data_IF_276088802912
#
_entry.id   IF_276088802912
#
_cell.length_a   1.000
_cell.length_b   1.000
_cell.length_c   1.000
_cell.angle_alpha   90.00
_cell.angle_beta   90.00
_cell.angle_gamma   90.00
#
_symmetry.space_group_name_H-M   'P 1'
#
loop_
_entity.id
_entity.type
_entity.pdbx_description
1 polymer ?
#
# COMPACT_ATOMS: atom_id res chain seq x y z
N UNK A 1 19.57 3.96 -3.13
CA UNK A 1 18.85 3.04 -4.16
C UNK A 1 19.14 3.67 -5.39
N UNK A 2 18.45 2.86 -6.87
CA UNK A 2 18.41 3.86 -7.75
C UNK A 2 17.15 2.59 -8.34
N UNK A 3 16.44 3.47 -8.87
CA UNK A 3 15.05 2.74 -9.80
C UNK A 3 15.70 2.71 -11.22
N UNK A 4 15.73 1.37 -11.99
CA UNK A 4 15.72 1.45 -13.42
C UNK A 4 14.94 0.90 -14.20
N UNK A 5 14.24 1.76 -15.26
CA UNK A 5 13.39 1.09 -15.90
C UNK A 5 13.83 0.40 -17.24
N UNK A 6 13.48 -0.56 -17.31
CA UNK A 6 14.02 -2.31 -18.22
C UNK A 6 13.07 -2.12 -19.66
N UNK A 7 11.61 -1.83 -19.50
CA UNK A 7 10.63 -1.45 -20.66
C UNK A 7 9.73 -1.01 -20.63
N UNK A 8 8.88 -0.10 -21.27
CA UNK A 8 7.73 0.56 -21.34
C UNK A 8 6.50 0.01 -22.02
N UNK A 9 5.24 -0.67 -21.99
CA UNK A 9 4.83 -0.92 -22.85
C UNK A 9 3.96 0.40 -24.05
N UNK A 10 2.97 -0.40 -24.44
CA UNK A 10 2.21 0.80 -25.31
C UNK A 10 1.19 1.27 -24.16
N UNK A 11 0.81 0.41 -23.11
CA UNK A 11 -0.19 1.01 -22.63
C UNK A 11 0.24 1.89 -21.04
N UNK A 12 1.66 2.30 -20.60
CA UNK A 12 2.39 3.08 -19.77
C UNK A 12 2.68 1.96 -19.19
N UNK A 13 2.43 0.50 -18.76
CA UNK A 13 3.00 -0.24 -17.95
C UNK A 13 4.61 -0.50 -17.96
N UNK A 14 5.39 -0.32 -16.56
CA UNK A 14 6.41 -0.03 -16.50
C UNK A 14 7.40 -1.41 -16.03
N UNK A 15 8.25 -2.14 -16.63
CA UNK A 15 8.82 -2.92 -16.30
C UNK A 15 10.35 -2.72 -15.64
N UNK A 16 10.60 -2.53 -14.68
CA UNK A 16 11.67 -1.76 -13.82
C UNK A 16 12.36 -2.72 -12.92
N UNK A 17 13.33 -2.08 -12.12
CA UNK A 17 13.87 -2.70 -10.73
C UNK A 17 14.33 -1.72 -10.01
N UNK A 18 14.41 -2.17 -8.58
CA UNK A 18 14.80 -1.75 -7.42
C UNK A 18 16.19 -2.00 -7.78
N UNK A 19 17.50 -1.05 -7.24
CA UNK A 19 18.89 -1.68 -7.36
C UNK A 19 19.65 -0.21 -5.88
N UNK A 20 20.80 -0.75 -5.84
CA UNK A 20 21.82 -0.21 -5.04
C UNK A 20 21.15 0.11 -3.20
N UNK A 21 20.65 -0.99 -2.73
CA UNK A 21 20.35 -0.62 -1.59
C UNK A 21 21.72 -1.29 -0.70
N UNK A 22 21.79 -0.33 -0.20
CA UNK A 22 23.19 -0.17 1.02
C UNK A 22 22.93 -1.04 2.02
N UNK A 23 22.15 -1.54 2.67
CA UNK A 23 21.54 -2.46 3.57
C UNK A 23 22.06 -3.77 2.95
N UNK A 24 21.44 -4.27 1.75
CA UNK A 24 21.09 -5.19 1.12
C UNK A 24 21.98 -5.49 -0.62
N UNK A 25 23.15 -5.62 -0.55
CA UNK A 25 24.29 -5.67 -1.73
C UNK A 25 23.83 -6.30 -2.49
N UNK A 26 23.55 -6.00 -4.08
CA UNK A 26 23.27 -6.83 -4.74
C UNK A 26 22.24 -7.11 -5.07
N UNK A 27 21.08 -6.77 -4.23
CA UNK A 27 19.63 -6.98 -4.57
C UNK A 27 19.29 -6.58 -5.57
N UNK A 28 17.94 -7.00 -5.96
CA UNK A 28 17.69 -6.79 -7.26
C UNK A 28 16.11 -6.64 -6.95
N UNK A 29 15.28 -6.17 -7.34
CA UNK A 29 13.52 -6.31 -6.71
C UNK A 29 12.80 -5.74 -8.38
N UNK A 30 12.58 -6.38 -8.80
CA UNK A 30 11.68 -6.26 -9.95
C UNK A 30 10.45 -5.77 -9.89
N UNK A 31 9.76 -4.78 -10.60
CA UNK A 31 8.86 -3.74 -10.73
C UNK A 31 7.90 -4.35 -12.14
N UNK A 32 6.16 -4.35 -11.91
CA UNK A 32 5.71 -4.38 -10.75
C UNK A 32 5.94 -5.38 -9.30
N UNK A 33 5.72 -4.41 -8.19
CA UNK A 33 6.71 -5.20 -7.30
C UNK A 33 5.60 -4.92 -6.03
N UNK A 34 5.27 -6.08 -5.27
CA UNK A 34 4.09 -6.66 -3.93
C UNK A 34 4.98 -6.33 -2.76
N UNK A 35 4.69 -5.28 -2.25
CA UNK A 35 5.01 -4.99 -0.38
C UNK A 35 4.29 -6.18 0.00
N UNK A 36 5.03 -7.14 0.84
CA UNK A 36 4.18 -8.11 2.00
C UNK A 36 3.94 -6.96 3.07
N UNK A 37 2.45 -7.32 3.58
CA UNK A 37 1.89 -6.45 4.83
C UNK A 37 2.66 -7.28 6.06
N UNK A 38 2.80 -6.80 7.00
CA UNK A 38 3.35 -6.66 8.14
C UNK A 38 2.20 -6.17 9.30
N UNK A 39 2.18 -6.56 10.41
CA UNK A 39 1.84 -6.02 11.78
C UNK A 39 2.47 -6.17 13.12
N UNK A 40 2.73 -4.93 13.41
CA UNK A 40 4.19 -5.26 14.61
C UNK A 40 5.46 -5.45 14.10
N UNK A 41 5.22 -5.73 12.90
CA UNK A 41 7.01 -5.60 12.54
C UNK A 41 6.69 -7.35 11.80
N UNK A 42 5.46 -7.92 11.86
CA UNK A 42 5.68 -9.65 11.59
C UNK A 42 5.02 -9.44 10.59
N UNK A 43 5.06 -10.85 9.65
CA UNK A 43 4.08 -11.22 8.64
C UNK A 43 2.73 -12.17 9.38
N UNK A 44 2.11 -12.29 9.63
CA UNK A 44 0.44 -12.61 10.02
C UNK A 44 0.39 -13.99 9.31
N UNK A 45 0.41 -14.55 10.46
CA UNK A 45 0.34 -15.67 10.60
C UNK A 45 1.31 -16.71 9.96
N UNK A 46 2.21 -16.12 9.55
CA UNK A 46 3.65 -17.20 9.24
C UNK A 46 4.98 -16.49 9.96
N UNK A 47 5.32 -17.41 10.55
CA UNK A 47 6.61 -17.36 11.30
C UNK A 47 7.84 -17.81 10.37
N UNK A 48 9.29 -17.00 10.38
CA UNK A 48 10.61 -17.12 9.94
C UNK A 48 10.48 -17.90 9.38
N UNK A 49 9.99 -19.68 9.91
CA UNK A 49 10.34 -20.30 9.08
C UNK A 49 9.37 -21.71 8.51
N UNK A 50 8.24 -21.08 8.80
CA UNK A 50 7.27 -21.35 7.38
C UNK A 50 7.13 -20.43 6.08
N UNK A 51 7.78 -18.75 6.44
CA UNK A 51 8.11 -17.69 5.41
C UNK A 51 9.20 -18.79 4.38
N UNK A 52 10.33 -19.19 5.39
CA UNK A 52 11.43 -19.63 4.58
C UNK A 52 10.78 -20.98 3.68
N UNK A 53 9.82 -22.06 3.82
CA UNK A 53 9.07 -22.69 3.23
C UNK A 53 9.03 -22.22 2.02
N UNK A 54 8.02 -20.88 1.90
CA UNK A 54 7.10 -20.83 0.74
C UNK A 54 8.05 -19.73 0.00
N UNK A 55 9.15 -19.18 0.20
CA UNK A 55 10.05 -18.26 -0.76
C UNK A 55 11.83 -18.25 0.07
N UNK A 56 12.19 -18.36 -0.89
CA UNK A 56 13.80 -17.89 -0.23
C UNK A 56 14.41 -17.18 -1.01
N UNK A 57 13.60 -15.90 -2.21
CA UNK A 57 13.99 -14.70 -2.56
C UNK A 57 13.81 -13.91 -1.40
N UNK A 58 14.10 -12.71 -1.53
CA UNK A 58 14.54 -11.46 -0.86
C UNK A 58 13.26 -10.90 -1.02
N UNK A 59 12.33 -10.35 0.26
CA UNK A 59 11.09 -9.61 -0.61
C UNK A 59 11.09 -8.39 0.51
N UNK A 60 9.79 -7.35 0.08
CA UNK A 60 9.58 -6.11 0.24
C UNK A 60 9.07 -5.92 1.92
N UNK A 61 9.11 -5.62 2.53
CA UNK A 61 8.03 -5.37 4.21
C UNK A 61 7.58 -4.26 4.09
N UNK A 62 5.98 -4.16 4.05
CA UNK A 62 5.63 -2.41 4.40
C UNK A 62 5.18 -2.89 5.85
N UNK A 63 5.99 -1.80 6.76
CA UNK A 63 6.11 -1.52 8.27
C UNK A 63 4.94 -0.62 8.74
N UNK A 64 3.82 -0.53 9.23
CA UNK A 64 2.87 0.45 9.63
C UNK A 64 3.42 1.01 10.28
N UNK A 65 3.46 2.47 10.43
CA UNK A 65 4.02 3.14 12.03
C UNK A 65 2.80 2.88 12.91
N UNK A 66 1.63 2.83 12.75
CA UNK A 66 0.51 2.86 13.50
C UNK A 66 0.37 1.80 14.08
N UNK A 67 0.85 0.26 13.69
CA UNK A 67 1.32 -0.80 13.99
C UNK A 67 2.85 -0.80 15.12
N UNK A 68 3.73 -0.38 14.83
CA UNK A 68 5.29 -0.28 15.30
C UNK A 68 5.56 0.93 16.28
N UNK A 69 4.38 2.14 16.23
CA UNK A 69 5.01 3.20 16.80
C UNK A 69 5.53 3.03 18.44
N UNK A 70 5.03 2.15 19.12
CA UNK A 70 5.14 2.20 20.51
C UNK A 70 6.68 1.60 20.56
N UNK A 71 7.10 0.48 19.45
CA UNK A 71 8.13 -0.20 19.55
C UNK A 71 9.82 0.93 19.36
N UNK A 72 9.31 2.12 19.20
CA UNK A 72 10.39 3.06 19.03
C UNK A 72 11.43 3.22 19.88
N UNK A 73 10.95 3.17 21.06
CA UNK A 73 11.95 3.04 22.32
C UNK A 73 13.10 1.45 22.34
N UNK A 74 12.29 0.75 22.20
CA UNK A 74 12.95 -0.75 22.19
C UNK A 74 13.88 -0.95 20.57
N UNK A 75 13.48 -0.39 19.84
CA UNK A 75 14.65 -0.20 18.56
C UNK A 75 15.28 0.76 18.69
N UNK A 76 15.48 2.15 19.44
CA UNK A 76 15.95 3.14 19.43
C UNK A 76 17.56 2.39 20.56
N UNK A 77 17.20 1.38 21.82
CA UNK A 77 17.30 1.04 22.53
C UNK A 77 18.47 -0.66 21.74
N UNK A 78 18.04 -1.12 21.02
CA UNK A 78 18.37 -1.92 20.38
C UNK A 78 19.25 -1.50 19.11
N UNK A 79 19.84 -0.37 18.90
CA UNK A 79 20.78 0.11 17.81
C UNK A 79 21.50 0.10 16.61
N UNK A 80 20.09 -1.45 16.11
CA UNK A 80 20.61 -1.93 14.77
C UNK A 80 19.35 -1.34 13.51
N UNK A 81 18.86 -0.54 13.87
CA UNK A 81 17.69 -0.85 13.09
C UNK A 81 16.85 -1.58 12.96
N UNK A 82 15.32 -1.67 12.30
CA UNK A 82 13.96 -2.50 12.32
C UNK A 82 14.35 -3.50 11.69
N UNK A 83 15.11 -3.57 10.43
CA UNK A 83 15.21 -4.77 9.97
C UNK A 83 15.80 -6.23 11.09
N UNK A 84 16.43 -5.70 11.75
CA UNK A 84 17.36 -6.82 12.72
C UNK A 84 16.64 -6.77 13.88
N UNK A 85 15.69 -6.00 14.41
CA UNK A 85 15.10 -5.95 15.66
C UNK A 85 13.85 -7.02 15.12
N UNK A 86 13.28 -6.86 14.06
CA UNK A 86 12.41 -8.29 13.77
C UNK A 86 12.24 -9.79 13.39
N UNK A 87 14.23 -9.24 12.98
CA UNK A 87 14.47 -10.47 12.20
C UNK A 87 14.80 -10.77 11.27
N UNK A 88 14.22 -10.02 10.43
CA UNK A 88 13.99 -10.22 8.96
C UNK A 88 14.81 -9.12 8.07
N UNK A 89 16.34 -9.30 8.38
CA UNK A 89 17.58 -8.65 7.90
C UNK A 89 18.27 -8.44 6.51
N UNK A 90 17.22 -10.08 5.91
CA UNK A 90 17.54 -9.94 4.41
C UNK A 90 16.34 -9.44 3.50
N UNK A 91 15.26 -8.76 4.01
CA UNK A 91 14.50 -8.43 3.58
C UNK A 91 14.24 -7.29 3.75
N UNK A 92 13.85 -6.24 2.61
CA UNK A 92 14.01 -5.10 2.07
C UNK A 92 12.82 -4.69 3.00
N UNK A 93 13.10 -3.00 3.81
CA UNK A 93 11.93 -2.47 4.79
C UNK A 93 11.45 -0.99 4.09
N UNK A 94 9.71 -1.18 3.74
CA UNK A 94 9.35 0.09 3.37
C UNK A 94 8.60 0.76 4.90
N UNK A 95 8.99 1.83 5.38
CA UNK A 95 8.08 2.16 6.54
C UNK A 95 7.05 2.73 6.42
N UNK A 96 6.24 2.99 6.33
CA UNK A 96 4.50 3.55 6.08
C UNK A 96 3.87 4.09 6.72
N UNK A 97 3.01 4.91 6.79
CA UNK A 97 1.88 5.66 7.90
C UNK A 97 0.93 5.03 8.71
N UNK A 98 -0.25 4.62 7.76
CA UNK A 98 -1.21 4.17 7.81
C UNK A 98 -1.28 2.40 8.12
N UNK A 99 -2.15 1.88 8.72
CA UNK A 99 -1.77 0.47 8.01
C UNK A 99 -2.82 0.27 6.57
N UNK A 100 -2.49 -0.35 5.93
CA UNK A 100 -3.48 -0.37 4.57
C UNK A 100 -4.68 -1.48 4.93
N UNK A 101 -4.33 -2.59 5.90
CA UNK A 101 -5.48 -3.23 6.05
C UNK A 101 -6.39 -2.66 6.94
N UNK A 102 -6.51 -1.62 7.37
CA UNK A 102 -7.31 -1.12 8.81
C UNK A 102 -7.53 0.01 8.56
N UNK A 103 -9.19 0.17 8.02
CA UNK A 103 -10.16 1.58 8.06
C UNK A 103 -9.11 2.41 9.10
N UNK A 104 -9.07 3.67 8.51
CA UNK A 104 -8.73 4.58 8.99
C UNK A 104 -9.75 5.73 9.72
N UNK A 105 -10.06 5.87 10.83
CA UNK A 105 -10.63 6.70 11.23
C UNK A 105 -10.32 8.02 10.60
N UNK A 106 -11.65 8.84 10.52
CA UNK A 106 -11.63 10.23 9.84
C UNK A 106 -12.27 11.54 9.92
N UNK A 107 -10.53 12.71 9.90
CA UNK A 107 -11.30 13.94 10.81
C UNK A 107 -10.35 14.34 12.02
N UNK A 108 -9.59 12.78 12.57
CA UNK A 108 -8.89 13.02 13.93
C UNK A 108 -7.37 14.05 13.38
N UNK A 109 -7.21 14.04 11.94
CA UNK A 109 -6.15 14.99 11.29
C UNK A 109 -5.46 16.57 12.02
N UNK A 110 -4.99 16.99 12.54
CA UNK A 110 -5.17 18.61 13.28
C UNK A 110 -4.00 19.24 12.24
N UNK A 111 -3.77 20.20 12.52
CA UNK A 111 -2.93 21.32 11.60
C UNK A 111 -1.34 20.57 11.59
N UNK A 112 -1.13 20.24 12.80
CA UNK A 112 0.12 19.71 12.73
C UNK A 112 0.64 18.48 13.36
N UNK A 113 -0.06 17.93 13.19
CA UNK A 113 -0.48 16.46 13.83
C UNK A 113 -1.13 15.66 12.92
N UNK A 114 -0.62 14.47 12.18
CA UNK A 114 -1.15 13.17 12.16
C UNK A 114 -2.02 12.21 13.23
N UNK A 115 -3.22 11.58 12.78
CA UNK A 115 -3.32 10.81 13.90
C UNK A 115 -3.05 9.45 13.42
N UNK A 116 -2.61 8.20 14.36
CA UNK A 116 -2.16 7.03 14.29
C UNK A 116 -2.88 6.22 15.33
N UNK A 117 -3.68 4.70 14.89
CA UNK A 117 -4.33 4.30 15.98
C UNK A 117 -3.26 3.05 15.88
N UNK A 118 -2.69 2.90 16.83
CA UNK A 118 -1.82 1.88 17.51
C UNK A 118 -2.89 0.97 18.52
N UNK A 119 -2.23 -0.61 19.06
CA UNK A 119 -2.58 -1.27 19.97
C UNK A 119 -2.86 -0.42 20.61
N UNK A 120 -2.19 0.61 21.80
CA UNK A 120 -2.72 1.41 22.99
C UNK A 120 -3.62 2.80 22.69
N UNK A 121 -4.34 2.71 21.39
CA UNK A 121 -5.26 3.76 20.97
C UNK A 121 -4.71 4.59 19.93
N UNK A 122 -5.60 5.73 20.00
CA UNK A 122 -5.19 6.79 19.48
C UNK A 122 -3.97 7.68 19.66
N UNK A 123 -2.94 7.80 18.58
CA UNK A 123 -1.73 8.78 18.92
C UNK A 123 -1.82 9.69 17.92
N UNK A 124 -1.37 11.18 18.33
CA UNK A 124 -1.04 12.30 17.63
C UNK A 124 0.69 12.27 17.37
N UNK A 125 1.09 12.46 16.05
CA UNK A 125 2.43 12.50 15.77
C UNK A 125 2.62 13.64 14.28
N UNK A 126 3.51 14.39 15.07
CA UNK A 126 3.75 15.44 14.43
C UNK A 126 5.45 14.98 13.10
N UNK A 127 5.84 15.98 12.22
CA UNK A 127 6.57 15.25 11.65
C UNK A 127 8.19 15.21 12.14
N UNK A 128 8.63 15.73 13.31
CA UNK A 128 9.94 15.63 14.07
C UNK A 128 9.53 14.24 14.84
N UNK A 129 8.56 13.99 15.76
CA UNK A 129 8.03 12.72 16.28
C UNK A 129 8.23 11.82 15.12
N UNK A 130 7.50 11.91 14.02
CA UNK A 130 7.85 11.03 13.21
C UNK A 130 9.18 10.58 12.62
N UNK A 131 9.72 11.65 12.35
CA UNK A 131 11.51 11.68 12.09
C UNK A 131 11.95 10.48 12.90
N UNK A 132 12.20 11.13 13.96
CA UNK A 132 12.56 10.42 15.39
C UNK A 132 12.20 9.00 15.29
N UNK A 133 11.22 8.75 15.09
CA UNK A 133 11.01 6.92 14.44
C UNK A 133 11.88 6.67 13.69
N UNK A 134 11.45 7.32 12.67
CA UNK A 134 12.55 6.56 11.04
C UNK A 134 14.00 6.87 11.95
N UNK A 135 14.17 7.91 12.18
CA UNK A 135 15.76 7.42 12.71
C UNK A 135 16.01 7.12 13.58
N UNK A 136 15.21 6.20 14.03
CA UNK A 136 15.33 4.85 15.10
C UNK A 136 15.35 3.82 14.37
N UNK A 137 14.56 3.35 13.66
CA UNK A 137 14.21 2.29 12.53
C UNK A 137 15.07 1.84 11.73
N UNK A 138 15.70 3.12 10.82
CA UNK A 138 16.51 2.94 10.11
C UNK A 138 16.00 1.87 8.80
N UNK A 139 14.89 2.72 8.11
CA UNK A 139 14.20 1.31 7.41
C UNK A 139 15.30 1.60 5.80
N UNK A 140 14.64 1.06 4.80
CA UNK A 140 15.66 0.69 3.40
C UNK A 140 14.96 2.44 2.56
N UNK A 141 13.56 2.22 2.75
CA UNK A 141 13.14 3.35 2.15
C UNK A 141 11.46 3.69 3.55
N UNK A 142 11.19 4.83 3.41
CA UNK A 142 9.91 5.16 3.99
C UNK A 142 9.35 6.59 3.46
N UNK A 143 8.11 6.72 3.40
CA UNK A 143 7.12 7.92 2.60
C UNK A 143 7.10 9.03 3.81
N UNK A 144 7.15 9.85 3.58
CA UNK A 144 6.91 11.59 4.35
C UNK A 144 5.94 11.37 5.02
N UNK A 145 5.73 12.05 6.16
CA UNK A 145 4.45 12.08 7.06
C UNK A 145 2.99 13.04 5.92
N UNK A 146 2.19 12.21 6.16
CA UNK A 146 0.96 13.03 5.26
C UNK A 146 -0.73 12.97 6.15
N UNK A 147 -0.84 14.14 5.59
CA UNK A 147 -2.64 14.27 5.63
C UNK A 147 -3.63 12.96 4.81
N UNK A 148 -3.88 11.99 4.15
CA UNK A 148 -3.92 11.10 3.83
C UNK A 148 -5.50 11.05 3.74
N UNK A 149 -6.19 11.72 4.82
CA UNK A 149 -7.63 11.23 4.94
C UNK A 149 -8.33 12.05 4.25
N UNK A 150 -8.85 11.48 2.87
CA UNK A 150 -9.67 12.01 1.87
C UNK A 150 -9.63 11.09 1.48
N UNK A 151 -11.28 10.79 0.35
CA UNK A 151 -11.95 9.92 -0.16
C UNK A 151 -13.13 10.87 -1.12
N UNK A 152 -13.74 9.70 -2.02
CA UNK A 152 -15.04 10.28 -2.69
C UNK A 152 -15.27 11.44 -2.39
N UNK A 153 -16.10 11.76 -1.25
CA UNK A 153 -16.75 11.95 -0.56
C UNK A 153 -16.46 13.19 0.26
N UNK A 154 -15.17 13.69 -0.12
CA UNK A 154 -14.38 14.78 1.09
C UNK A 154 -14.91 15.90 -0.28
N UNK A 155 -15.04 17.25 1.24
CA UNK A 155 -15.09 18.46 0.47
C UNK A 155 -13.73 19.34 -0.20
N UNK A 156 -14.11 20.30 -1.04
CA UNK A 156 -12.91 20.88 -2.10
C UNK A 156 -11.76 21.34 -0.57
N UNK A 157 -12.77 21.92 0.29
CA UNK A 157 -11.79 22.24 1.65
C UNK A 157 -11.11 21.41 2.33
N UNK A 158 -11.50 20.27 2.66
CA UNK A 158 -10.90 19.33 3.71
C UNK A 158 -9.67 19.17 2.52
N UNK A 159 -9.68 18.58 0.95
CA UNK A 159 -8.75 18.33 0.15
C UNK A 159 -7.77 19.58 0.17
N UNK A 160 -8.22 20.87 0.36
CA UNK A 160 -7.07 21.86 0.14
C UNK A 160 -6.16 21.86 1.45
N UNK A 161 -6.90 21.29 2.80
CA UNK A 161 -6.22 21.12 4.09
C UNK A 161 -5.31 19.99 4.05
N UNK A 162 -5.83 18.51 3.66
CA UNK A 162 -5.09 17.87 3.26
C UNK A 162 -3.31 18.32 2.65
N UNK A 163 -3.75 18.74 1.65
CA UNK A 163 -2.37 19.25 0.38
C UNK A 163 -1.52 20.27 1.62
N UNK A 164 -2.22 21.01 1.74
CA UNK A 164 -1.57 22.18 2.96
C UNK A 164 -0.75 21.28 3.88
N UNK A 165 -1.12 20.38 5.13
CA UNK A 165 -0.64 19.59 6.13
C UNK A 165 0.37 18.87 5.40
N UNK A 166 0.16 18.32 4.56
CA UNK A 166 0.86 16.91 3.54
C UNK A 166 2.42 18.05 3.10
N UNK A 167 2.14 19.15 2.42
CA UNK A 167 2.99 19.86 1.85
C UNK A 167 4.07 20.45 3.11
N UNK A 168 3.91 21.01 4.05
CA UNK A 168 4.77 21.72 5.49
C UNK A 168 5.64 20.31 6.06
N UNK A 169 4.34 19.17 6.04
CA UNK A 169 5.18 17.68 6.84
C UNK A 169 6.20 17.10 5.90
N UNK A 170 5.76 16.96 4.36
CA UNK A 170 7.03 17.02 3.13
C UNK A 170 7.99 17.87 4.29
N UNK A 171 7.98 19.40 3.55
CA UNK A 171 9.17 20.02 3.78
C UNK A 171 9.82 19.99 4.87
N UNK A 172 9.23 19.34 6.64
CA UNK A 172 10.03 19.66 7.39
C UNK A 172 10.35 17.87 7.40
N UNK A 173 9.87 16.95 6.72
CA UNK A 173 10.98 15.66 6.75
C UNK A 173 12.46 15.64 5.83
N UNK A 174 11.87 16.43 5.15
CA UNK A 174 12.93 16.80 3.79
C UNK A 174 14.10 17.38 4.47
N UNK A 175 13.75 18.18 5.20
CA UNK A 175 15.01 19.01 5.84
C UNK A 175 16.01 18.37 7.16
N UNK A 176 14.63 17.34 7.88
CA UNK A 176 15.44 16.06 9.16
C UNK A 176 16.15 15.53 8.23
N UNK A 177 15.64 14.92 6.90
CA UNK A 177 16.53 13.86 5.90
C UNK A 177 18.02 14.03 5.66
N UNK A 178 18.25 15.27 5.13
CA UNK A 178 19.24 16.03 4.58
C UNK A 178 20.21 16.21 5.70
N UNK A 179 19.73 16.31 7.17
CA UNK A 179 20.58 16.45 8.50
C UNK A 179 20.85 15.28 9.12
N UNK A 180 20.02 14.83 8.81
CA UNK A 180 20.34 12.84 9.73
C UNK A 180 21.23 11.98 9.15
N UNK A 181 22.72 11.99 9.51
CA UNK A 181 23.22 11.26 9.34
C UNK A 181 22.96 9.74 9.09
N UNK A 182 22.34 9.37 9.70
CA UNK A 182 21.81 7.71 9.62
C UNK A 182 20.45 7.41 8.75
N UNK A 183 19.99 8.39 8.28
CA UNK A 183 19.20 8.40 6.80
C UNK A 183 20.19 8.53 5.75
N UNK A 184 20.92 9.21 5.64
CA UNK A 184 21.80 9.64 4.30
C UNK A 184 21.54 8.48 3.12
N UNK A 185 21.33 7.49 3.46
CA UNK A 185 21.14 6.31 2.52
C UNK A 185 19.93 5.51 2.69
N UNK A 186 18.67 5.73 3.33
CA UNK A 186 17.45 5.58 3.17
C UNK A 186 16.91 6.84 1.88
N UNK A 187 15.96 5.51 1.38
CA UNK A 187 15.11 6.41 0.16
C UNK A 187 13.99 7.29 0.84
N UNK A 188 13.87 8.11 0.54
CA UNK A 188 12.68 8.70 1.23
C UNK A 188 11.57 9.14 -0.10
N UNK A 189 10.26 9.05 0.24
CA UNK A 189 9.44 9.05 -0.52
C UNK A 189 8.32 10.18 -0.48
N UNK A 190 8.14 10.70 -1.57
CA UNK A 190 7.32 12.09 -1.02
C UNK A 190 5.76 11.62 -1.37
N UNK A 191 4.99 12.02 -0.95
CA UNK A 191 3.57 11.61 -0.79
C UNK A 191 2.15 12.62 -1.62
N UNK A 192 1.50 12.01 -2.84
CA UNK A 192 0.94 12.90 -3.60
C UNK A 192 -0.59 12.97 -3.09
N UNK A 193 -0.50 14.27 -2.59
CA UNK A 193 -2.31 14.34 -2.00
C UNK A 193 -3.28 15.09 -3.08
N UNK A 194 -4.27 15.80 -2.79
CA UNK A 194 -4.90 16.50 -3.92
C UNK A 194 -6.47 15.51 -3.70
N UNK A 195 -6.68 14.48 -3.18
CA UNK A 195 -7.99 13.42 -2.98
C UNK A 195 -8.91 13.39 -5.00
N UNK A 196 -10.06 13.92 -4.66
CA UNK A 196 -10.50 13.51 -6.02
C UNK A 196 -10.92 15.40 -7.14
N UNK A 197 -9.86 16.06 -6.76
CA UNK A 197 -10.09 17.14 -7.10
C UNK A 197 -8.06 17.05 -8.32
N UNK A 198 -8.49 17.02 -9.65
CA UNK A 198 -7.51 17.32 -10.36
C UNK A 198 -6.62 18.43 -10.44
N UNK A 199 -7.11 19.32 -10.19
CA UNK A 199 -6.02 20.59 -10.12
C UNK A 199 -4.97 20.54 -8.44
N UNK A 200 -5.74 20.17 -7.49
CA UNK A 200 -4.82 20.10 -6.36
C UNK A 200 -3.98 18.48 -6.91
N UNK A 201 -4.39 17.78 -7.46
CA UNK A 201 -3.34 16.20 -8.22
C UNK A 201 -2.14 16.91 -9.22
N UNK A 202 -2.98 17.79 -9.78
CA UNK A 202 -1.52 18.40 -10.67
C UNK A 202 -0.31 19.28 -9.82
N UNK A 203 -1.16 20.10 -9.07
CA UNK A 203 -0.32 21.08 -8.06
C UNK A 203 0.95 20.02 -7.26
N UNK A 204 -0.23 19.18 -6.42
CA UNK A 204 1.20 18.24 -5.80
C UNK A 204 2.37 17.56 -6.40
N UNK A 205 1.55 17.25 -7.17
CA UNK A 205 2.89 16.61 -8.50
C UNK A 205 3.50 16.99 -9.52
N UNK A 206 3.40 18.24 -9.76
CA UNK A 206 4.59 19.65 -9.85
C UNK A 206 5.37 19.84 -9.21
N UNK A 207 5.00 19.95 -7.45
CA UNK A 207 5.69 20.81 -6.62
C UNK A 207 6.82 19.63 -6.48
N UNK A 208 6.26 18.49 -5.97
CA UNK A 208 6.75 17.09 -5.62
C UNK A 208 7.93 16.75 -6.41
N UNK A 209 7.52 16.73 -7.49
CA UNK A 209 8.93 15.77 -8.55
C UNK A 209 9.99 16.43 -9.13
N UNK A 210 10.06 17.95 -8.31
CA UNK A 210 11.33 18.79 -8.92
C UNK A 210 12.11 18.48 -7.11
N UNK A 211 11.39 17.39 -6.20
CA UNK A 211 12.49 17.06 -5.20
C UNK A 211 13.51 15.81 -5.37
N UNK A 212 14.41 15.66 -4.76
CA UNK A 212 15.73 14.78 -4.81
C UNK A 212 14.93 13.61 -3.89
N UNK A 213 13.80 13.14 -4.22
CA UNK A 213 13.60 11.45 -4.02
C UNK A 213 13.57 10.29 -4.35
N UNK A 214 13.47 9.24 -3.77
CA UNK A 214 13.63 8.02 -4.35
C UNK A 214 12.37 7.64 -4.76
N UNK A 215 11.22 8.03 -4.96
CA UNK A 215 9.69 7.80 -5.81
C UNK A 215 8.27 8.38 -5.29
N UNK A 216 7.75 7.64 -5.07
CA UNK A 216 6.29 9.00 -4.97
C UNK A 216 5.29 7.59 -4.43
N UNK A 217 4.52 8.33 -3.43
CA UNK A 217 3.18 7.62 -2.82
C UNK A 217 2.06 8.32 -3.17
N UNK A 218 1.07 7.84 -3.99
CA UNK A 218 0.04 7.93 -4.58
C UNK A 218 -1.26 8.04 -3.46
N UNK A 219 -1.59 8.56 -2.36
CA UNK A 219 -2.19 8.76 -1.49
C UNK A 219 -3.38 9.91 -1.50
N UNK A 220 -4.49 9.37 -0.30
CA UNK A 220 -5.84 10.04 -0.37
C UNK A 220 -6.67 9.94 -1.24
N UNK A 221 -6.81 8.49 -1.84
CA UNK A 221 -8.46 8.09 -2.84
C UNK A 221 -8.94 7.49 -1.94
N UNK A 222 -8.51 6.74 -0.46
CA UNK A 222 -9.38 6.48 0.12
C UNK A 222 -9.03 6.64 1.80
N UNK A 223 -9.63 5.86 2.43
CA UNK A 223 -9.50 5.41 4.03
C UNK A 223 -8.88 4.66 4.75
N UNK A 224 -8.10 3.47 3.41
CA UNK A 224 -7.57 2.40 4.24
C UNK A 224 -8.68 0.98 4.36
N UNK A 225 -8.25 0.05 4.45
CA UNK A 225 -9.37 -1.36 5.03
C UNK A 225 -9.97 -1.97 4.30
N UNK A 226 -10.86 -2.68 4.40
CA UNK A 226 -11.50 -4.17 3.43
C UNK A 226 -12.22 -3.02 2.37
N UNK A 227 -13.15 -1.53 2.34
CA UNK A 227 -13.80 -1.01 1.53
C UNK A 227 -13.07 -0.91 0.24
N UNK A 228 -11.68 -0.34 0.28
CA UNK A 228 -10.97 -0.59 -0.89
C UNK A 228 -11.06 -1.46 -1.60
N UNK A 229 -11.52 -2.59 -1.62
CA UNK A 229 -11.48 -3.57 -2.84
C UNK A 229 -12.87 -3.71 -3.26
N UNK A 230 -13.97 -2.75 -2.97
CA UNK A 230 -14.57 -2.50 -3.59
C UNK A 230 -14.42 -0.90 -4.26
N UNK A 231 -13.78 -0.38 -4.02
CA UNK A 231 -13.63 0.96 -5.28
C UNK A 231 -13.59 0.73 -6.07
N UNK A 232 -14.59 1.60 -7.16
CA UNK A 232 -14.41 1.07 -8.65
C UNK A 232 -12.85 1.87 -9.11
N UNK A 233 -12.20 1.09 -9.93
CA UNK A 233 -10.99 2.00 -10.73
C UNK A 233 -11.22 3.02 -11.67
N UNK A 234 -12.31 3.40 -12.38
CA UNK A 234 -13.16 4.29 -13.03
C UNK A 234 -12.86 5.32 -12.36
N UNK A 235 -13.50 5.47 -10.81
CA UNK A 235 -13.18 6.32 -9.74
C UNK A 235 -11.89 7.51 -9.61
N UNK A 236 -10.96 6.36 -9.46
CA UNK A 236 -9.62 6.75 -9.14
C UNK A 236 -8.67 7.11 -10.41
N UNK A 237 -9.50 6.59 -11.43
CA UNK A 237 -8.41 6.33 -12.63
C UNK A 237 -7.76 7.81 -13.26
N UNK A 238 -8.80 9.06 -13.05
CA UNK A 238 -8.91 10.48 -13.49
C UNK A 238 -8.02 11.12 -12.30
N UNK A 239 -7.67 10.78 -11.48
CA UNK A 239 -6.78 11.11 -10.42
C UNK A 239 -5.21 10.57 -10.34
N UNK A 240 -5.48 8.89 -10.58
CA UNK A 240 -4.10 8.65 -11.09
C UNK A 240 -3.33 9.52 -12.77
N UNK A 241 -4.07 9.58 -13.32
CA UNK A 241 -3.22 9.43 -14.75
C UNK A 241 -2.97 11.19 -14.52
N UNK A 242 -3.79 11.98 -14.04
CA UNK A 242 -3.48 13.35 -13.58
C UNK A 242 -2.26 13.56 -12.97
N UNK A 243 -2.25 12.50 -11.98
CA UNK A 243 -1.30 13.04 -11.07
C UNK A 243 0.37 11.99 -11.69
N UNK A 244 -0.04 10.97 -12.16
CA UNK A 244 1.32 9.93 -13.17
C UNK A 244 2.06 11.49 -14.17
N UNK A 245 1.11 12.04 -14.67
CA UNK A 245 1.15 13.09 -15.94
C UNK A 245 2.69 14.16 -15.87
N UNK A 246 3.10 14.39 -14.61
CA UNK A 246 3.51 15.58 -13.77
C UNK A 246 5.04 14.30 -13.09
N UNK A 247 4.67 13.46 -13.11
CA UNK A 247 5.95 12.61 -12.17
C UNK A 247 7.30 12.28 -13.32
N UNK A 248 8.11 12.39 -12.68
CA UNK A 248 9.73 11.96 -13.59
C UNK A 248 9.49 10.29 -14.10
N UNK A 249 9.96 10.02 -15.23
CA UNK A 249 9.94 8.24 -15.43
C UNK A 249 10.86 7.93 -14.83
N UNK A 250 12.38 8.13 -14.23
CA UNK A 250 13.03 7.49 -13.45
C UNK A 250 12.97 7.48 -12.04
N UNK A 251 11.28 7.56 -11.90
CA UNK A 251 11.21 7.22 -10.21
C UNK A 251 10.07 6.29 -9.87
N UNK A 252 9.99 5.26 -9.05
CA UNK A 252 8.78 4.53 -8.57
C UNK A 252 7.23 5.03 -8.10
N UNK A 253 6.49 4.73 -8.47
CA UNK A 253 5.37 5.01 -7.67
C UNK A 253 4.57 3.90 -6.69
N UNK A 254 4.07 4.24 -5.72
CA UNK A 254 3.21 3.59 -4.87
C UNK A 254 1.74 3.81 -5.08
N UNK A 255 1.13 2.91 -4.74
CA UNK A 255 -0.21 2.58 -4.57
C UNK A 255 -0.46 2.00 -3.32
N UNK A 256 -1.00 2.11 -1.94
CA UNK A 256 -1.26 1.49 -0.85
C UNK A 256 -2.59 1.09 -1.29
N UNK A 257 -3.35 -0.02 -0.49
CA UNK A 257 -4.39 -0.11 -0.06
C UNK A 257 -4.88 -1.85 -0.73
N UNK A 258 -6.30 -1.75 0.01
CA UNK A 258 -6.88 -3.41 -0.59
C UNK A 258 -6.89 -3.50 -2.32
N UNK A 259 -6.33 -3.39 -3.06
CA UNK A 259 -6.70 -3.77 -4.26
C UNK A 259 -6.65 -4.80 -4.65
N UNK A 260 -8.10 -5.01 -5.18
CA UNK A 260 -8.21 -6.35 -5.51
C UNK A 260 -7.23 -6.46 -7.03
N UNK A 261 -7.16 -7.65 -7.69
CA UNK A 261 -5.92 -8.38 -8.34
C UNK A 261 -6.46 -7.44 -9.91
N UNK A 262 -7.87 -7.19 -10.14
CA UNK A 262 -8.30 -6.69 -11.82
C UNK A 262 -7.97 -5.36 -11.21
N UNK A 263 -8.18 -4.67 -9.97
CA UNK A 263 -7.67 -3.16 -9.82
C UNK A 263 -5.87 -3.05 -10.03
N UNK A 264 -5.70 -3.55 -9.24
CA UNK A 264 -3.94 -3.59 -9.25
C UNK A 264 -3.65 -3.87 -10.82
N UNK A 265 -4.17 -4.33 -11.67
CA UNK A 265 -3.37 -5.32 -13.38
C UNK A 265 -4.06 -3.55 -13.66
N UNK A 266 -4.96 -2.71 -13.72
CA UNK A 266 -5.64 -1.28 -14.08
C UNK A 266 -4.75 -0.33 -13.72
N UNK A 267 -4.03 -0.70 -12.24
CA UNK A 267 -3.00 0.28 -11.65
C UNK A 267 -1.64 0.44 -12.62
N UNK A 268 -1.25 -1.33 -12.79
CA UNK A 268 -0.37 -1.18 -13.71
C UNK A 268 0.03 -0.81 -14.95
N UNK A 269 -1.64 -0.25 -15.33
CA UNK A 269 -1.48 0.36 -16.86
C UNK A 269 -1.26 1.64 -16.89
N UNK A 270 -1.93 2.51 -15.52
CA UNK A 270 -1.38 3.40 -15.36
C UNK A 270 -0.36 4.10 -14.68
N UNK A 271 0.72 2.49 -14.76
CA UNK A 271 2.16 2.80 -14.59
C UNK A 271 2.46 3.21 -13.22
N UNK A 272 1.62 2.29 -12.39
CA UNK A 272 2.04 1.90 -10.70
C UNK A 272 3.02 0.88 -10.73
N UNK A 273 4.00 1.42 -10.02
CA UNK A 273 5.01 0.14 -9.96
C UNK A 273 4.86 -0.81 -8.61
N UNK A 274 4.57 -0.36 -7.95
CA UNK A 274 4.44 -0.99 -6.37
C UNK A 274 3.24 -0.81 -5.69
N UNK A 275 2.88 -1.74 -5.36
CA UNK A 275 1.38 -2.11 -4.26
C UNK A 275 1.84 -2.99 -3.07
N UNK A 276 1.00 -3.30 -2.33
CA UNK A 276 1.15 -3.75 -0.84
C UNK A 276 0.10 -5.41 -0.80
N UNK A 277 0.17 -5.92 -0.03
CA UNK A 277 -0.27 -7.34 0.00
C UNK A 277 -1.59 -7.52 1.65
N UNK A 278 -2.25 -5.89 1.68
CA UNK A 278 -3.35 -6.41 2.38
C UNK A 278 -4.16 -6.69 2.16
N UNK A 279 -4.73 -7.05 0.67
CA UNK A 279 -6.07 -7.73 0.06
C UNK A 279 -5.44 -9.23 0.21
N UNK A 280 -4.75 -9.83 0.40
CA UNK A 280 -4.29 -11.70 0.57
C UNK A 280 -4.59 -11.97 2.47
N UNK A 281 -3.91 -10.90 2.66
CA UNK A 281 -4.46 -10.85 3.94
C UNK A 281 -5.85 -10.58 4.68
N UNK A 282 -6.54 -10.13 4.02
CA UNK A 282 -7.73 -9.58 4.79
C UNK A 282 -8.70 -10.94 3.92
N UNK A 283 -8.73 -11.28 2.75
CA UNK A 283 -9.22 -12.76 1.90
C UNK A 283 -8.78 -13.87 3.02
N UNK A 284 -7.37 -13.90 4.21
CA UNK A 284 -7.35 -14.89 4.80
C UNK A 284 -7.86 -14.31 6.30
N UNK A 285 -8.14 -13.55 6.18
CA UNK A 285 -8.83 -13.08 7.75
C UNK A 285 -10.12 -13.44 7.63
N UNK A 286 -10.81 -13.28 6.80
CA UNK A 286 -12.28 -13.78 6.28
C UNK A 286 -12.37 -15.67 5.94
N UNK A 287 -11.44 -16.01 5.91
CA UNK A 287 -11.55 -17.28 5.86
C UNK A 287 -11.78 -18.19 4.48
N UNK A 288 -10.86 -17.01 3.47
CA UNK A 288 -11.50 -16.93 2.05
C UNK A 288 -10.04 -17.96 1.52
N UNK A 289 -9.91 -18.65 0.27
CA UNK A 289 -8.29 -18.46 -0.44
C UNK A 289 -8.66 -17.79 -1.89
N UNK A 290 -7.58 -17.45 -2.17
CA UNK A 290 -7.20 -17.50 -3.49
C UNK A 290 -7.37 -18.16 -4.82
N UNK A 291 -8.46 -18.46 -5.53
CA UNK A 291 -8.05 -19.80 -6.45
C UNK A 291 -8.48 -19.65 -8.51
N UNK A 292 -7.90 -18.00 -7.92
CA UNK A 292 -7.78 -17.70 -9.69
C UNK A 292 -6.49 -17.95 -10.64
N UNK A 293 -7.29 -18.59 -12.00
CA UNK A 293 -6.18 -19.12 -12.99
C UNK A 293 -5.57 -17.53 -13.74
N UNK A 294 -4.20 -17.65 -13.27
CA UNK A 294 -3.18 -16.58 -13.57
C UNK A 294 -2.22 -16.88 -14.68
N UNK A 295 -2.07 -18.18 -14.81
CA UNK A 295 -1.23 -18.62 -15.92
C UNK A 295 -2.06 -18.30 -17.18
N UNK A 296 -2.05 -17.69 -17.99
CA UNK A 296 -2.42 -17.16 -19.44
C UNK A 296 -2.47 -18.51 -20.55
N UNK A 297 -3.68 -19.46 -20.66
CA UNK A 297 -3.44 -19.88 -22.15
C UNK A 297 -2.18 -19.76 -23.04
N UNK A 298 -1.14 -21.06 -22.82
CA UNK A 298 0.49 -20.38 -23.85
C UNK A 298 -0.32 -20.60 -25.34
N UNK A 299 -1.10 -19.81 -25.72
CA UNK A 299 -1.42 -19.41 -27.14
C UNK A 299 -1.39 -17.91 -27.37
N UNK A 300 -0.31 -17.25 -27.03
CA UNK A 300 -0.11 -15.42 -27.35
C UNK A 300 0.31 -16.03 -28.78
N UNK A 301 0.01 -16.47 -30.19
CA UNK A 301 0.90 -15.92 -31.52
C UNK A 301 1.76 -14.96 -31.46
N UNK A 302 3.17 -14.82 -31.15
CA UNK A 302 3.88 -14.02 -31.51
C UNK A 302 3.58 -12.89 -32.49
N UNK A 303 3.77 -11.38 -32.25
CA UNK A 303 3.35 -10.79 -33.19
C UNK A 303 4.72 -11.04 -34.23
N UNK A 304 4.18 -11.21 -34.91
CA UNK A 304 5.01 -11.35 -36.31
C UNK A 304 5.47 -10.06 -36.49
N UNK A 305 7.17 -9.70 -35.86
CA UNK A 305 7.81 -8.48 -36.26
C UNK A 305 7.99 -8.55 -38.07
N UNK A 306 7.46 -7.34 -38.35
CA UNK A 306 7.13 -6.71 -39.79
C UNK A 306 8.42 -6.08 -39.97
N UNK A 307 9.76 -7.02 -40.40
CA UNK A 307 10.80 -6.04 -40.55
C UNK A 307 10.78 -5.60 -41.47
N UNK A 308 10.35 -4.12 -41.73
CA UNK A 308 10.36 -3.60 -43.42
C UNK A 308 12.02 -3.44 -43.61
N UNK A 309 12.12 -4.29 -44.24
CA UNK A 309 13.36 -4.06 -45.25
C UNK A 309 14.17 -3.00 -46.25
N UNK A 310 14.57 -1.53 -45.42
CA UNK A 310 14.75 -0.81 -46.55
C UNK A 310 16.37 -1.72 -47.24
N UNK A 311 15.84 -2.18 -48.58
CA UNK A 311 17.06 -1.97 -49.17
C UNK A 311 18.11 -0.79 -49.57
N UNK A 312 19.24 -0.84 -49.60
CA UNK A 312 20.12 -0.01 -50.04
C UNK A 312 19.93 0.53 -51.19
N UNK A 313 19.71 1.76 -51.41
CA UNK A 313 20.07 2.30 -52.80
C UNK A 313 21.50 3.05 -52.94
N UNK A 314 21.83 1.82 -54.57
CA UNK A 314 23.05 1.74 -54.82
C UNK A 314 23.56 3.53 -54.83
N UNK A 315 24.79 3.19 -54.05
CA UNK A 315 25.17 4.81 -54.38
C UNK A 315 26.51 5.06 -55.64
N UNK A 316 25.69 4.89 -56.78
CA UNK A 316 26.64 5.47 -57.95
C UNK A 316 27.42 6.80 -57.65
N UNK A 317 28.41 6.52 -57.71
CA UNK A 317 29.34 7.67 -58.17
C UNK A 317 29.35 7.80 -59.11
N UNK A 318 29.19 9.72 -59.50
CA UNK A 318 29.62 10.03 -60.72
C UNK A 318 30.05 11.76 -60.29
N UNK A 319 31.33 11.68 -60.99
CA UNK A 319 32.01 13.05 -60.65
C UNK A 319 32.30 14.49 -61.44
N UNK A 320 32.37 14.91 -60.82
CA UNK A 320 33.31 16.35 -61.94
C UNK A 320 32.02 17.70 -61.97
N UNK A 321 32.63 18.45 -61.44
CA UNK A 321 33.12 19.83 -62.01
C UNK A 321 31.90 20.76 -61.75
N UNK A 322 32.16 22.29 -61.61
CA UNK A 322 31.26 23.31 -61.58
C UNK A 322 30.30 24.16 -60.90
N UNK A 323 30.11 25.14 -60.04
CA UNK A 323 29.26 26.04 -60.29
C UNK A 323 30.02 27.10 -61.28
N UNK A 324 29.39 28.28 -61.52
CA UNK A 324 28.46 28.89 -60.81
C UNK A 324 27.50 29.71 -61.27
N UNK A 325 26.80 30.72 -60.45
CA UNK A 325 26.20 32.03 -61.04
C UNK A 325 24.60 32.09 -61.13
N UNK A 326 23.99 32.59 -59.97
CA UNK A 326 22.77 34.08 -60.19
C UNK A 326 21.51 33.42 -59.68
N UNK A 327 20.54 34.31 -59.11
CA UNK A 327 19.33 35.35 -59.79
C UNK A 327 18.70 35.31 -58.43
N UNK A 328 18.52 36.27 -57.50
CA UNK A 328 17.69 37.15 -57.31
C UNK A 328 15.77 36.40 -57.86
N UNK A 329 15.29 36.63 -57.00
CA UNK A 329 14.09 36.92 -56.67
C UNK A 329 13.15 36.53 -55.94
N UNK A 330 12.73 37.79 -54.52
CA UNK A 330 11.42 37.16 -53.56
C UNK A 330 10.06 37.28 -54.60
N UNK A 331 9.12 36.76 -54.87
CA UNK A 331 7.49 36.91 -54.21
C UNK A 331 6.98 35.48 -53.80
N UNK A 332 6.18 36.50 -52.26
CA UNK A 332 5.43 35.77 -51.69
C UNK A 332 4.22 35.84 -52.66
N UNK A 333 3.21 34.66 -52.78
CA UNK A 333 1.72 35.33 -52.58
C UNK A 333 0.78 33.73 -52.06
N UNK A 334 -0.06 34.44 -51.04
CA UNK A 334 -1.02 34.07 -50.01
C UNK A 334 -2.66 33.71 -50.69
N UNK A 335 -3.43 32.64 -50.41
CA UNK A 335 -4.60 33.31 -50.65
C UNK A 335 -5.20 31.74 -51.33
N UNK A 336 -5.87 31.50 -50.65
CA UNK A 336 -6.87 29.95 -49.88
C UNK A 336 -8.19 30.01 -51.39
N UNK A 337 -8.66 28.47 -50.81
CA UNK A 337 -9.62 27.80 -51.55
C UNK A 337 -9.71 27.06 -52.72
N UNK A 338 -10.09 25.74 -52.49
CA UNK A 338 -10.40 24.58 -53.23
C UNK A 338 -10.83 23.44 -52.98
N UNK A 339 -11.89 22.77 -52.26
CA UNK A 339 -12.93 21.59 -52.29
C UNK A 339 -12.26 20.12 -52.76
N UNK A 340 -11.50 19.65 -52.01
CA UNK A 340 -11.96 17.88 -52.49
C UNK A 340 -12.31 16.93 -51.80
N UNK A 341 -13.33 16.58 -51.89
CA UNK A 341 -14.14 15.03 -51.10
C UNK A 341 -12.66 14.03 -51.00
N UNK A 342 -12.61 13.67 -49.89
CA UNK A 342 -12.29 12.51 -49.74
C UNK A 342 -13.20 11.50 -49.08
N UNK A 343 -13.42 10.51 -49.68
CA UNK A 343 -14.72 9.44 -49.43
C UNK A 343 -13.53 8.72 -47.83
N UNK A 344 -13.65 8.94 -46.49
CA UNK A 344 -13.70 7.81 -45.48
C UNK A 344 -14.20 6.40 -45.95
N UNK A 345 -13.76 5.70 -46.29
CA UNK A 345 -14.21 4.01 -46.38
C UNK A 345 -14.34 3.91 -44.73
N UNK A 346 -16.13 3.87 -44.67
CA UNK A 346 -16.47 3.10 -42.90
C UNK A 346 -16.06 1.39 -42.98
N UNK A 347 -15.04 1.57 -42.75
CA UNK A 347 -15.15 -0.17 -42.29
C UNK A 347 -15.76 -0.71 -40.92
N UNK A 348 -16.94 -1.08 -41.36
CA UNK A 348 -17.94 -1.54 -39.95
C UNK A 348 -17.62 -2.57 -39.24
N UNK A 349 -16.62 -2.48 -38.79
CA UNK A 349 -16.50 -4.44 -37.69
C UNK A 349 -17.57 -4.09 -37.09
N UNK A 350 -18.77 -4.43 -37.05
CA UNK A 350 -19.93 -4.68 -36.38
C UNK A 350 -19.62 -6.11 -35.36
N UNK A 351 -19.31 -5.79 -34.02
CA UNK A 351 -19.23 -6.79 -32.97
C UNK A 351 -20.48 -6.91 -32.94
N UNK A 352 -21.02 -8.06 -32.58
CA UNK A 352 -22.03 -8.31 -32.07
C UNK A 352 -22.20 -8.56 -30.96
N UNK A 353 -22.44 -7.30 -30.10
CA UNK A 353 -22.80 -7.52 -28.77
C UNK A 353 -24.17 -8.80 -28.94
N UNK A 354 -24.01 -9.80 -28.12
CA UNK A 354 -25.05 -10.65 -27.60
C UNK A 354 -25.12 -10.28 -26.14
N UNK A 355 -26.21 -9.79 -26.19
CA UNK A 355 -27.22 -9.75 -24.72
C UNK A 355 -27.45 -10.83 -24.37
N UNK A 356 -27.42 -11.15 -23.36
CA UNK A 356 -27.20 -12.44 -22.55
C UNK A 356 -28.40 -11.84 -21.28
N UNK A 357 -29.14 -10.96 -20.86
CA UNK A 357 -29.81 -10.48 -20.13
C UNK A 357 -29.83 -11.60 -18.73
N UNK A 358 -29.42 -11.72 -17.57
CA UNK A 358 -30.36 -11.46 -16.25
C UNK A 358 -30.56 -13.44 -16.15
N UNK A 359 -29.83 -13.50 -14.99
CA UNK A 359 -30.09 -13.64 -13.25
C UNK A 359 -29.99 -12.96 -12.56
N UNK A 360 -30.49 -11.99 -12.03
CA UNK A 360 -30.34 -11.46 -10.33
C UNK A 360 -30.50 -12.29 -9.77
N UNK A 361 -29.13 -12.82 -8.72
CA UNK A 361 -29.50 -13.52 -7.71
C UNK A 361 -29.03 -13.09 -6.74
N UNK A 362 -30.26 -11.80 -6.04
CA UNK A 362 -30.13 -11.83 -4.66
C UNK A 362 -29.57 -12.87 -3.79
N UNK A 363 -28.09 -12.61 -3.39
CA UNK A 363 -27.64 -13.53 -2.05
C UNK A 363 -28.43 -12.67 -0.70
N UNK A 364 -29.35 -12.93 -0.05
CA UNK A 364 -29.04 -12.24 1.20
C UNK A 364 -28.79 -13.25 1.95
N UNK A 365 -28.31 -14.29 2.37
CA UNK A 365 -27.97 -15.23 3.24
C UNK A 365 -27.12 -15.17 3.77
N UNK A 366 -26.76 -14.43 5.16
CA UNK A 366 -25.56 -14.22 5.75
C UNK A 366 -26.15 -14.13 7.31
N UNK A 367 -27.57 -14.02 7.56
CA UNK A 367 -27.73 -13.86 9.04
C UNK A 367 -28.37 -14.52 8.92
N UNK A 368 -28.46 -16.19 9.80
CA UNK A 368 -29.31 -17.45 10.47
C UNK A 368 -28.37 -18.65 10.83
N UNK A 369 -26.91 -17.95 11.29
CA UNK A 369 -26.32 -19.77 11.75
C UNK A 369 -25.83 -19.06 12.89
N UNK A 370 -26.30 -18.04 13.81
CA UNK A 370 -26.13 -17.86 15.15
C UNK A 370 -26.91 -17.38 16.44
N UNK A 371 -28.14 -18.19 15.91
CA UNK A 371 -29.50 -18.31 16.60
C UNK A 371 -29.47 -19.24 17.33
N UNK A 372 -28.94 -20.49 17.51
CA UNK A 372 -29.39 -21.90 17.71
C UNK A 372 -28.43 -22.56 18.73
N UNK A 373 -27.41 -21.81 19.55
CA UNK A 373 -26.93 -21.85 20.19
C UNK A 373 -26.43 -21.63 22.00
N UNK A 374 -27.48 -20.53 22.17
CA UNK A 374 -27.39 -19.72 23.29
C UNK A 374 -28.59 -19.82 23.81
N UNK A 375 -28.97 -21.25 24.01
CA UNK A 375 -30.53 -21.80 25.32
C UNK A 375 -30.25 -22.65 25.78
N UNK A 376 -28.67 -22.63 26.78
CA UNK A 376 -28.43 -23.02 27.99
C UNK A 376 -27.58 -22.01 28.71
N UNK A 377 -27.50 -22.00 29.82
CA UNK A 377 -27.23 -21.03 30.55
C UNK A 377 -27.33 -19.83 31.34
N UNK A 378 -28.14 -19.62 31.75
CA UNK A 378 -27.80 -18.92 33.10
C UNK A 378 -28.38 -17.25 32.99
N UNK A 379 -28.97 -16.71 33.30
CA UNK A 379 -29.28 -15.28 33.99
C UNK A 379 -28.44 -14.99 34.96
N UNK A 380 -27.24 -14.27 34.92
CA UNK A 380 -27.16 -13.12 35.93
C UNK A 380 -26.24 -11.73 34.87
N UNK A 381 -26.89 -10.83 35.08
CA UNK A 381 -25.67 -9.47 35.03
C UNK A 381 -26.09 -8.77 33.80
N UNK A 382 -27.23 -8.14 33.62
CA UNK A 382 -27.28 -7.25 32.44
C UNK A 382 -27.53 -5.82 32.74
N UNK A 383 -26.31 -5.02 33.53
CA UNK A 383 -26.37 -3.50 32.86
C UNK A 383 -24.56 -3.17 32.33
N UNK A 384 -25.10 -2.92 31.17
CA UNK A 384 -24.29 -1.93 30.06
C UNK A 384 -24.44 -1.92 28.81
N UNK A 385 -24.68 -0.49 27.94
CA UNK A 385 -25.00 -0.62 26.61
C UNK A 385 -26.51 -0.38 26.28
N UNK A 386 -26.83 0.45 26.08
CA UNK A 386 -28.14 0.65 25.29
C UNK A 386 -28.32 1.37 24.09
N UNK A 387 -28.11 0.46 22.87
CA UNK A 387 -28.16 0.90 21.69
C UNK A 387 -28.63 -0.06 20.44
N UNK A 388 -30.00 -0.61 20.87
CA UNK A 388 -30.58 -1.64 19.32
C UNK A 388 -31.61 -1.63 19.73
N UNK A 389 -32.95 -0.60 19.60
CA UNK A 389 -34.45 -1.07 19.29
C UNK A 389 -34.69 -0.24 17.95
N UNK A 390 -34.95 -0.95 17.30
CA UNK A 390 -35.39 -1.43 16.02
C UNK A 390 -35.75 -2.48 14.77
N UNK A 391 -37.42 -2.72 14.86
CA UNK A 391 -37.38 -2.95 14.07
C UNK A 391 -38.05 -4.72 13.87
N UNK A 392 -38.50 -5.54 14.14
CA UNK A 392 -38.94 -6.67 12.97
C UNK A 392 -40.62 -6.96 13.85
N UNK A 393 -41.79 -6.72 12.64
CA UNK A 393 -42.64 -7.57 13.10
C UNK A 393 -43.00 -7.76 11.59
N UNK A 394 -43.30 -9.17 11.40
CA UNK A 394 -44.46 -10.20 10.37
C UNK A 394 -44.14 -11.61 10.49
N UNK A 395 -44.97 -12.34 10.76
CA UNK A 395 -45.09 -13.65 11.01
C UNK A 395 -44.89 -14.42 9.61
N UNK A 396 -44.17 -15.52 9.79
CA UNK A 396 -44.01 -16.25 8.32
C UNK A 396 -44.27 -17.73 9.15
N UNK A 397 -45.35 -18.67 7.68
CA UNK A 397 -46.30 -19.53 8.34
C UNK A 397 -45.27 -20.66 7.31
N UNK A 398 -44.80 -22.30 7.96
CA UNK A 398 -44.36 -23.15 7.39
C UNK A 398 -44.51 -23.34 6.47
N UNK A 399 -43.69 -24.14 5.46
CA UNK A 399 -43.79 -25.23 5.12
C UNK A 399 -42.82 -25.63 3.63
N UNK A 400 -41.51 -26.36 3.98
CA UNK A 400 -41.34 -27.53 3.28
C UNK A 400 -40.38 -27.92 3.21
N UNK A 401 -39.75 -29.07 3.28
CA UNK A 401 -38.62 -29.91 3.69
C UNK A 401 -37.89 -30.45 2.69
N UNK A 402 -36.63 -30.02 1.95
CA UNK A 402 -36.12 -31.07 0.94
C UNK A 402 -34.69 -31.48 1.59
N UNK A 403 -34.17 -33.13 1.31
CA UNK A 403 -33.32 -33.61 1.97
C UNK A 403 -32.09 -33.46 0.83
N UNK A 404 -30.62 -33.61 1.75
CA UNK A 404 -29.57 -33.84 0.89
C UNK A 404 -28.83 -34.53 0.88
N UNK A 405 -28.85 -35.03 -0.56
CA UNK A 405 -27.53 -36.41 -0.73
C UNK A 405 -26.07 -36.00 -0.76
N UNK A 406 -25.53 -36.62 0.49
CA UNK A 406 -24.08 -36.20 0.54
C UNK A 406 -23.43 -36.98 -0.21
N UNK A 407 -22.93 -36.52 -1.38
CA UNK A 407 -21.77 -37.70 -2.23
C UNK A 407 -20.49 -37.25 -1.20
N UNK A 408 -20.08 -38.24 -0.89
CA UNK A 408 -18.14 -38.52 0.06
C UNK A 408 -16.88 -38.39 -1.34
N UNK A 409 -16.47 -37.75 -1.39
CA UNK A 409 -14.95 -37.87 -2.48
C UNK A 409 -13.98 -38.15 -1.02
N UNK A 410 -13.04 -39.69 -1.20
CA UNK A 410 -12.37 -39.64 -0.37
C UNK A 410 -11.08 -39.23 -0.84
N UNK A 411 -10.10 -38.99 0.09
CA UNK A 411 -8.23 -38.28 0.74
C UNK A 411 -8.66 -36.97 0.85
N UNK A 412 -8.61 -36.41 1.88
CA UNK A 412 -7.47 -35.59 2.69
C UNK A 412 -7.34 -35.69 3.65
N UNK A 413 -6.17 -36.11 4.76
CA UNK A 413 -5.65 -36.85 5.54
C UNK A 413 -6.06 -34.91 6.47
N UNK A 414 -6.97 -34.77 7.54
CA UNK A 414 -7.06 -34.21 8.29
C UNK A 414 -6.11 -34.53 9.44
N UNK A 415 -5.28 -33.88 9.93
CA UNK A 415 -4.92 -34.05 11.01
C UNK A 415 -5.69 -32.80 12.14
N UNK A 416 -6.60 -33.56 13.13
CA UNK A 416 -7.46 -32.54 14.15
C UNK A 416 -6.10 -32.82 15.07
N UNK A 417 -5.94 -31.77 15.23
CA UNK A 417 -5.80 -31.34 16.93
C UNK A 417 -6.91 -31.21 17.97
N UNK A 418 -7.27 -32.15 18.73
CA UNK A 418 -7.83 -32.03 20.05
C UNK A 418 -7.33 -31.40 20.94
N UNK A 419 -7.92 -30.28 20.79
CA UNK A 419 -7.41 -29.23 22.33
C UNK A 419 -8.28 -29.92 23.77
N UNK A 420 -7.49 -30.53 24.52
CA UNK A 420 -7.94 -31.48 25.91
C UNK A 420 -7.58 -30.39 27.05
N UNK A 421 -8.42 -29.76 27.31
CA UNK A 421 -8.66 -28.82 28.57
C UNK A 421 -8.87 -29.63 29.44
N UNK A 422 -7.82 -29.97 30.26
CA UNK A 422 -7.45 -30.85 31.61
C UNK A 422 -7.44 -29.17 32.41
N UNK A 423 -8.07 -29.49 33.52
CA UNK A 423 -8.70 -29.00 34.63
C UNK A 423 -7.24 -29.73 35.83
N UNK A 424 -6.65 -28.77 36.14
CA UNK A 424 -5.65 -29.43 37.68
C UNK A 424 -5.98 -28.28 38.69
N UNK A 425 -6.65 -28.59 39.24
CA UNK A 425 -6.73 -28.25 40.87
C UNK A 425 -5.99 -28.92 41.42
N UNK A 426 -4.62 -27.83 42.63
CA UNK A 426 -4.06 -28.42 43.85
C UNK A 426 -3.60 -29.56 44.32
N UNK A 427 -2.47 -29.56 44.40
CA UNK A 427 -1.46 -30.41 45.38
C UNK A 427 -0.46 -29.60 46.50
N UNK A 428 -0.93 -29.93 47.69
CA UNK A 428 -0.22 -29.28 48.31
C UNK A 428 1.18 -30.58 49.02
N UNK A 429 2.54 -30.09 48.98
CA UNK A 429 3.22 -30.61 49.82
C UNK A 429 4.76 -29.78 49.98
N UNK A 430 5.87 -29.92 50.68
CA UNK A 430 6.03 -28.93 51.95
C UNK A 430 7.83 -28.78 51.85
N UNK A 431 7.56 -27.51 53.14
CA UNK A 431 8.97 -27.20 53.75
C UNK A 431 10.53 -27.66 53.36
N UNK A 432 11.33 -26.64 52.82
CA UNK A 432 12.63 -26.61 53.28
C UNK A 432 13.13 -25.20 53.12
N UNK A 433 13.69 -24.92 54.47
CA UNK A 433 14.01 -23.52 55.16
C UNK A 433 15.15 -23.29 54.56
N UNK A 434 14.82 -21.71 54.54
CA UNK A 434 16.13 -20.39 55.08
C UNK A 434 17.43 -19.88 54.26
N UNK A 435 17.40 -19.24 53.73
CA UNK A 435 17.93 -18.34 54.11
C UNK A 435 17.61 -16.75 53.36
N UNK A 436 17.84 -15.38 53.87
CA UNK A 436 17.58 -14.07 53.66
C UNK A 436 18.38 -13.41 54.86
N UNK A 437 19.29 -12.73 54.27
CA UNK A 437 20.13 -11.49 55.15
C UNK A 437 19.02 -10.16 55.06
N UNK A 438 18.69 -9.95 55.80
CA UNK A 438 17.32 -8.46 56.35
C UNK A 438 18.83 -7.12 56.05
N UNK A 439 18.54 -6.13 55.50
CA UNK A 439 18.81 -4.48 55.82
C UNK A 439 17.62 -3.72 55.91
N UNK A 440 18.14 -3.45 57.76
CA UNK A 440 17.70 -2.28 58.07
C UNK A 440 17.23 -0.86 57.46
N UNK A 441 16.54 0.42 58.06
CA UNK A 441 15.94 1.04 57.50
C UNK A 441 17.22 2.18 57.53
N UNK A 442 17.35 3.06 56.30
CA UNK A 442 18.15 4.66 56.49
C UNK A 442 17.54 5.75 57.08
N UNK A 443 17.69 6.50 58.02
CA UNK A 443 17.85 7.54 58.49
C UNK A 443 17.38 8.89 57.42
N UNK A 444 16.70 9.73 57.01
CA UNK A 444 16.60 11.37 56.84
C UNK A 444 17.37 11.80 57.78
N UNK A 445 18.16 12.92 56.97
CA UNK A 445 18.82 13.95 57.66
C UNK A 445 19.03 15.07 56.36
N UNK A 446 18.38 15.96 56.84
CA UNK A 446 18.14 17.84 56.25
C UNK A 446 19.48 18.10 56.47
N UNK A 447 19.68 19.32 56.04
CA UNK A 447 20.04 20.92 56.06
C UNK A 447 21.51 21.13 55.45
N UNK A 448 21.80 22.70 54.63
CA UNK A 448 22.54 23.15 54.87
C UNK A 448 23.11 23.78 53.37
N UNK A 449 21.94 24.71 52.40
CA UNK A 449 23.13 26.04 52.28
C UNK A 449 24.06 26.13 51.06
N UNK A 450 23.42 27.01 50.32
CA UNK A 450 24.02 27.64 49.25
C UNK A 450 25.21 27.65 48.45
N UNK A 451 24.70 28.14 47.01
CA UNK A 451 24.95 29.74 46.36
C UNK A 451 26.25 29.36 45.37
N UNK A 452 25.73 29.43 44.11
CA UNK A 452 26.46 30.36 43.17
C UNK A 452 27.28 29.95 41.97
N UNK A 453 26.87 30.02 40.81
CA UNK A 453 28.18 31.06 39.57
C UNK A 453 29.38 30.00 39.10
N UNK A 454 28.88 30.10 37.65
CA UNK A 454 29.74 30.00 36.77
C UNK A 454 30.85 28.61 36.35
N UNK A 455 30.91 28.12 34.98
CA UNK A 455 31.05 28.71 33.90
C UNK A 455 30.21 27.44 32.91
#
# INVERSE_FOLDING_TARGET
MKFVIQSVSSHSSRLGCILDIERLPGAVFETPLLLLYTKGGCIPHLTHEVLQMVTKEPLCLQVPLSSTVHNQTAVAAYKKGIAEFIGLKEHLIYSTVQDPAMATPQGYNEKDFVSVWSRSGKQQINADKYMDVIESFQPDMYQALCDGDTNLNSSKKRVSKALDRSSKMFWRCLERHEKSEVLKKTALLAVLEGGYNLTSREASAKMLSSCDVAGFVIDGLHNNGPDVELLPFEKIKPAIQETVNHLPADKFRIAHGCWNPETVLDLVKEGIDIFDSSYPFLVSERGSALVFNFKGSSSIPHPVETSVKIEPDELRTDDGSNNPFNGTTATSIDVQDGKSKLRSGVIDLKYEISMREKVVATNTVAANTVAANTARIGEQDTRRVPWLKGMVSHKLNNDNQIALQTRVLPDCLLWQVSHNQRNQSGAVHPDIQSDEPKLGPVKCGDTGQENSRRF
#
